data_IF_411246749110
#
_entry.id   IF_411246749110
#
_cell.length_a   1.000
_cell.length_b   1.000
_cell.length_c   1.000
_cell.angle_alpha   90.00
_cell.angle_beta   90.00
_cell.angle_gamma   90.00
#
_symmetry.space_group_name_H-M   'P 1'
#
loop_
_entity.id
_entity.type
_entity.pdbx_description
1 polymer ?
#
# COMPACT_ATOMS: atom_id res chain seq x y z
N UNK A 1 -15.79 34.30 7.20
CA UNK A 1 -16.08 33.62 6.26
C UNK A 1 -16.71 32.45 7.17
N UNK A 2 -17.80 31.90 6.45
CA UNK A 2 -18.54 30.44 6.85
C UNK A 2 -17.55 29.11 7.35
N UNK A 3 -17.90 29.11 8.37
CA UNK A 3 -16.79 27.55 8.83
C UNK A 3 -18.00 25.85 8.30
N UNK A 4 -19.33 26.78 7.93
CA UNK A 4 -19.89 25.82 6.93
C UNK A 4 -19.19 25.10 6.10
N UNK A 5 -19.09 25.72 4.55
CA UNK A 5 -18.11 25.46 3.76
C UNK A 5 -16.87 24.25 4.30
N UNK A 6 -16.01 25.17 4.93
CA UNK A 6 -15.24 23.71 5.72
C UNK A 6 -15.50 22.57 6.33
N UNK A 7 -16.47 22.61 6.89
CA UNK A 7 -17.47 21.55 8.23
C UNK A 7 -17.67 20.63 6.93
N UNK A 8 -18.58 21.22 5.65
CA UNK A 8 -18.89 20.25 4.68
C UNK A 8 -17.61 19.24 4.02
N UNK A 9 -16.85 19.88 3.37
CA UNK A 9 -15.48 19.46 3.09
C UNK A 9 -14.89 18.16 3.61
N UNK A 10 -14.79 18.75 5.20
CA UNK A 10 -14.28 18.17 6.22
C UNK A 10 -15.14 16.50 6.13
N UNK A 11 -16.53 16.82 6.54
CA UNK A 11 -17.23 15.71 6.47
C UNK A 11 -17.34 14.88 5.32
N UNK A 12 -17.50 15.18 4.26
CA UNK A 12 -16.91 15.04 2.67
C UNK A 12 -15.61 13.94 2.80
N UNK A 13 -14.65 14.73 3.16
CA UNK A 13 -13.04 13.69 3.63
C UNK A 13 -13.12 12.73 4.42
N UNK A 14 -14.12 12.86 4.97
CA UNK A 14 -13.90 12.21 6.21
C UNK A 14 -14.81 10.87 5.77
N UNK A 15 -16.05 11.03 5.13
CA UNK A 15 -16.74 9.82 4.58
C UNK A 15 -16.20 9.25 3.36
N UNK A 16 -15.37 9.75 2.50
CA UNK A 16 -14.26 9.00 1.22
C UNK A 16 -13.42 8.07 2.26
N UNK A 17 -12.71 8.85 2.89
CA UNK A 17 -12.08 8.08 3.87
C UNK A 17 -11.86 6.92 4.36
N UNK A 18 -13.22 6.98 5.19
CA UNK A 18 -14.08 5.61 6.10
C UNK A 18 -14.62 4.43 4.50
N UNK A 19 -15.09 4.80 3.80
CA UNK A 19 -15.16 4.03 2.55
C UNK A 19 -14.08 3.55 2.09
N UNK A 20 -12.93 4.63 1.40
CA UNK A 20 -11.47 4.19 0.94
C UNK A 20 -11.08 2.68 2.28
N UNK A 21 -11.14 3.10 3.77
CA UNK A 21 -10.66 1.80 4.98
C UNK A 21 -11.75 0.23 4.41
N UNK A 22 -13.03 0.76 4.51
CA UNK A 22 -13.86 -0.35 4.14
C UNK A 22 -13.71 -0.69 2.64
N UNK A 23 -12.93 -0.23 1.87
CA UNK A 23 -12.67 -1.13 0.87
C UNK A 23 -11.13 -1.70 0.81
N UNK A 24 -9.93 -1.01 1.41
CA UNK A 24 -8.98 -1.25 2.29
C UNK A 24 -8.81 -3.12 2.65
N UNK A 25 -9.90 -3.04 3.92
CA UNK A 25 -10.45 -4.08 4.87
C UNK A 25 -10.70 -5.32 3.73
N UNK A 26 -11.25 -4.88 2.44
CA UNK A 26 -12.10 -6.17 1.48
C UNK A 26 -10.45 -6.76 0.63
N UNK A 27 -9.67 -5.86 0.23
CA UNK A 27 -8.93 -6.07 -0.85
C UNK A 27 -7.35 -6.58 0.54
N UNK A 28 -7.09 -6.17 1.01
CA UNK A 28 -5.85 -6.58 1.81
C UNK A 28 -5.66 -7.71 2.05
N UNK A 29 -6.95 -8.52 2.52
CA UNK A 29 -6.74 -10.10 2.23
C UNK A 29 -6.43 -10.97 1.02
N UNK A 30 -7.21 -10.06 0.24
CA UNK A 30 -6.74 -10.82 -1.01
C UNK A 30 -5.49 -10.77 -1.54
N UNK A 31 -4.80 -9.43 -1.03
CA UNK A 31 -3.41 -9.09 -1.57
C UNK A 31 -2.42 -10.08 -0.98
N UNK A 32 -2.81 -10.00 0.36
CA UNK A 32 -2.11 -11.25 1.22
C UNK A 32 -1.95 -12.74 0.69
N UNK A 33 -3.30 -13.36 0.78
CA UNK A 33 -3.25 -14.31 -0.24
C UNK A 33 -2.40 -14.79 -1.39
N UNK A 34 -2.70 -13.67 -2.55
CA UNK A 34 -1.90 -13.46 -3.76
C UNK A 34 -0.67 -13.36 -3.43
N UNK A 35 0.04 -13.20 -2.07
CA UNK A 35 1.20 -12.98 -1.70
C UNK A 35 2.04 -14.05 -1.47
N UNK A 36 3.34 -14.22 -1.81
CA UNK A 36 4.34 -15.60 -1.97
C UNK A 36 5.13 -15.24 -0.75
N UNK A 37 5.84 -14.50 -0.63
CA UNK A 37 6.70 -13.91 0.47
C UNK A 37 5.95 -13.92 2.00
N UNK A 38 6.63 -15.08 2.62
CA UNK A 38 6.32 -14.86 4.37
C UNK A 38 5.99 -13.27 5.03
N UNK A 39 7.03 -12.41 4.38
CA UNK A 39 7.27 -11.15 5.12
C UNK A 39 6.21 -10.15 4.48
N UNK A 40 6.09 -10.20 2.87
CA UNK A 40 4.70 -9.29 2.51
C UNK A 40 3.80 -9.90 3.38
N UNK A 41 3.05 -11.34 3.52
CA UNK A 41 1.88 -12.07 4.15
C UNK A 41 1.99 -11.41 5.56
N UNK A 42 2.65 -11.06 6.20
CA UNK A 42 2.74 -10.54 7.72
C UNK A 42 2.67 -9.08 7.85
N UNK A 43 3.20 -8.64 6.71
CA UNK A 43 3.27 -6.72 6.63
C UNK A 43 1.52 -6.53 6.30
N UNK A 44 1.39 -7.19 5.29
CA UNK A 44 -0.19 -7.05 5.36
C UNK A 44 -1.92 -7.87 5.99
N UNK A 45 -1.00 -8.84 6.64
CA UNK A 45 -1.66 -9.10 7.98
C UNK A 45 -1.97 -7.88 8.65
N UNK A 46 -0.52 -7.31 9.40
CA UNK A 46 -0.72 -6.73 9.87
C UNK A 46 -1.29 -5.34 10.08
N UNK A 47 -0.84 -4.97 8.74
CA UNK A 47 -1.88 -3.29 8.16
C UNK A 47 -3.24 -3.80 8.00
N UNK A 48 -4.13 -5.17 7.97
CA UNK A 48 -5.47 -5.04 7.90
C UNK A 48 -5.74 -5.56 9.49
N UNK A 49 -4.78 -5.63 9.87
CA UNK A 49 -5.40 -5.07 11.77
C UNK A 49 -5.24 -3.59 11.85
N UNK A 50 -4.15 -3.06 11.52
CA UNK A 50 -4.10 -0.98 11.65
C UNK A 50 -5.41 -0.72 10.66
N UNK A 51 -6.08 -1.70 9.81
CA UNK A 51 -7.02 -1.15 9.13
C UNK A 51 -8.18 -0.64 9.92
N UNK A 52 -8.52 -1.73 10.40
CA UNK A 52 -9.74 -2.18 11.50
C UNK A 52 -9.74 -0.99 12.91
N UNK A 53 -8.66 -0.83 13.15
CA UNK A 53 -8.62 0.77 14.10
C UNK A 53 -8.96 1.63 13.49
N UNK A 54 -8.50 2.12 12.31
CA UNK A 54 -8.63 3.29 11.95
C UNK A 54 -10.28 3.28 11.13
N UNK A 55 -10.77 2.46 11.19
CA UNK A 55 -12.51 2.61 10.76
C UNK A 55 -13.09 2.53 12.00
N UNK A 56 -12.79 1.80 13.46
CA UNK A 56 -13.03 2.43 14.54
C UNK A 56 -12.99 3.86 14.94
N UNK A 57 -11.63 4.73 14.75
CA UNK A 57 -11.17 5.72 14.89
C UNK A 57 -12.14 7.03 14.00
N UNK A 58 -12.81 6.46 12.64
CA UNK A 58 -13.13 7.31 12.37
C UNK A 58 -14.76 7.31 12.53
N UNK A 59 -15.43 6.07 12.94
CA UNK A 59 -16.52 5.93 13.00
C UNK A 59 -16.54 6.93 14.86
N UNK A 60 -15.54 6.75 15.71
CA UNK A 60 -15.88 7.46 16.75
C UNK A 60 -15.40 9.22 16.45
N UNK A 61 -15.15 10.03 15.45
CA UNK A 61 -15.34 10.76 15.20
C UNK A 61 -16.86 11.22 14.53
N UNK A 62 -17.17 10.46 13.43
CA UNK A 62 -18.74 10.88 13.39
C UNK A 62 -19.50 10.66 14.46
N UNK A 63 -19.34 10.12 15.80
CA UNK A 63 -20.29 10.40 16.56
C UNK A 63 -20.07 12.13 16.99
N UNK A 64 -19.21 12.40 16.92
CA UNK A 64 -19.19 14.43 17.49
C UNK A 64 -20.20 14.67 16.49
N UNK A 65 -20.24 14.24 15.19
CA UNK A 65 -21.25 15.05 14.29
C UNK A 65 -22.52 14.15 14.28
N UNK A 66 -23.35 13.71 15.07
CA UNK A 66 -24.48 13.05 14.79
C UNK A 66 -24.01 12.11 14.36
N UNK A 67 -23.39 11.30 13.62
CA UNK A 67 -23.57 10.12 12.81
C UNK A 67 -23.17 10.77 11.07
N UNK A 68 -23.11 12.33 10.78
CA UNK A 68 -23.09 12.97 9.68
C UNK A 68 -21.67 12.27 8.77
N UNK A 69 -22.13 11.52 7.54
CA UNK A 69 -20.59 11.55 7.17
C UNK A 69 -19.89 10.06 6.96
N UNK A 70 -21.35 9.02 6.98
CA UNK A 70 -21.13 7.76 6.84
C UNK A 70 -21.80 7.09 5.29
N UNK A 71 -21.62 8.06 4.50
CA UNK A 71 -22.08 7.40 3.02
C UNK A 71 -20.83 7.97 2.03
N UNK A 72 -19.91 8.13 2.13
CA UNK A 72 -18.95 8.24 1.30
C UNK A 72 -18.55 7.23 -0.15
N UNK A 73 -18.16 7.94 -1.19
CA UNK A 73 -17.20 6.65 -1.82
C UNK A 73 -16.40 7.63 -2.44
N UNK A 74 -15.13 6.24 -2.15
CA UNK A 74 -13.50 6.51 -2.36
C UNK A 74 -13.79 5.73 -4.19
N UNK A 75 -13.72 7.06 -4.69
CA UNK A 75 -13.67 6.42 -6.47
C UNK A 75 -12.27 6.08 -7.07
N UNK A 76 -11.07 6.72 -6.08
CA UNK A 76 -9.87 6.88 -6.13
C UNK A 76 -9.66 5.46 -6.07
N UNK A 77 -9.51 5.14 -4.48
CA UNK A 77 -9.32 3.24 -4.08
C UNK A 77 -9.53 2.84 -4.97
N UNK A 78 -11.24 2.60 -5.54
CA UNK A 78 -12.01 1.93 -5.80
C UNK A 78 -11.09 1.76 -7.21
N UNK A 79 -10.62 3.01 -8.15
CA UNK A 79 -9.64 2.77 -9.01
C UNK A 79 -8.39 1.69 -8.77
N UNK A 80 -8.31 1.77 -8.06
CA UNK A 80 -6.68 1.27 -7.25
C UNK A 80 -6.92 -0.37 -6.87
N UNK A 81 -8.35 -0.75 -6.17
CA UNK A 81 -8.74 -2.02 -6.10
C UNK A 81 -8.77 -2.74 -7.48
N UNK A 82 -9.74 -2.33 -8.61
CA UNK A 82 -9.56 -2.61 -9.99
C UNK A 82 -8.49 -3.17 -10.46
N UNK A 83 -7.31 -2.06 -10.67
CA UNK A 83 -6.25 -2.41 -11.14
C UNK A 83 -5.23 -2.98 -10.68
N UNK A 84 -5.72 -3.62 -8.74
CA UNK A 84 -5.24 -4.76 -8.60
C UNK A 84 -5.77 -6.53 -9.48
N UNK A 85 -6.55 -5.88 -9.53
CA UNK A 85 -7.52 -8.07 -9.90
C UNK A 85 -7.10 -7.50 -11.67
N UNK A 86 -7.00 -6.95 -12.49
CA UNK A 86 -6.30 -7.04 -13.86
C UNK A 86 -4.78 -7.49 -13.51
N UNK A 87 -4.01 -6.80 -13.02
CA UNK A 87 -2.44 -6.89 -12.52
C UNK A 87 -2.29 -8.68 -11.83
N UNK A 88 -2.85 -9.04 -10.98
CA UNK A 88 -3.03 -10.04 -10.45
C UNK A 88 -2.73 -11.33 -11.23
N UNK A 89 -4.23 -11.40 -12.03
CA UNK A 89 -4.44 -12.23 -13.28
C UNK A 89 -3.59 -12.15 -14.70
N UNK A 90 -2.69 -11.11 -14.47
CA UNK A 90 -1.67 -10.62 -15.39
C UNK A 90 -0.53 -11.55 -15.14
N UNK A 91 -0.31 -12.11 -14.10
CA UNK A 91 1.34 -11.83 -13.03
C UNK A 91 1.52 -13.54 -13.39
N UNK A 92 2.60 -13.70 -14.51
CA UNK A 92 3.10 -14.85 -14.61
C UNK A 92 3.63 -15.86 -13.72
N UNK A 93 4.39 -15.21 -12.62
CA UNK A 93 5.85 -15.71 -11.51
C UNK A 93 5.33 -15.52 -10.57
N UNK A 94 5.36 -16.43 -9.15
CA UNK A 94 5.99 -15.50 -7.99
C UNK A 94 6.14 -14.68 -7.66
N UNK A 95 7.52 -14.31 -8.04
CA UNK A 95 8.01 -12.87 -7.69
C UNK A 95 7.60 -11.92 -8.31
N UNK A 96 7.00 -11.99 -9.93
CA UNK A 96 6.08 -10.92 -10.55
C UNK A 96 5.03 -10.48 -9.13
N UNK A 97 4.18 -11.86 -8.94
CA UNK A 97 2.90 -11.57 -8.37
C UNK A 97 3.26 -10.62 -6.93
N UNK A 98 4.55 -10.49 -6.03
CA UNK A 98 4.82 -10.13 -5.21
C UNK A 98 5.30 -8.67 -5.60
N UNK A 99 6.03 -8.35 -6.32
CA UNK A 99 5.96 -7.16 -7.24
C UNK A 99 4.82 -6.24 -7.09
N UNK A 100 4.03 -6.74 -8.05
CA UNK A 100 2.24 -6.52 -8.32
C UNK A 100 1.60 -6.31 -6.92
N UNK A 101 1.82 -7.05 -5.79
CA UNK A 101 1.08 -7.47 -4.82
C UNK A 101 1.59 -5.63 -4.02
N UNK A 102 3.08 -5.94 -4.05
CA UNK A 102 3.60 -4.41 -3.13
C UNK A 102 2.93 -3.21 -3.74
N UNK A 103 3.19 -3.32 -5.11
CA UNK A 103 3.30 -1.73 -5.52
C UNK A 103 1.47 -1.53 -5.66
N UNK A 104 0.75 -2.45 -5.39
CA UNK A 104 -0.88 -2.07 -5.28
C UNK A 104 -0.96 -1.86 -4.30
N UNK A 105 -0.41 -2.55 -3.01
CA UNK A 105 -0.39 -2.26 -1.45
C UNK A 105 0.26 -0.74 -1.37
N UNK A 106 1.15 -0.34 -2.13
CA UNK A 106 1.73 0.78 -1.56
C UNK A 106 1.47 2.60 -2.08
N UNK A 107 0.45 1.62 -3.81
CA UNK A 107 -0.61 3.23 -3.78
C UNK A 107 -1.70 3.48 -2.70
N UNK A 108 -2.26 2.35 -2.24
CA UNK A 108 -3.34 2.38 -1.28
C UNK A 108 -2.57 2.66 -0.22
N UNK A 109 -1.48 2.57 0.24
CA UNK A 109 -1.01 3.40 1.43
C UNK A 109 -1.28 5.29 1.59
N UNK A 110 -0.11 5.10 0.39
CA UNK A 110 -0.13 6.40 0.03
C UNK A 110 -1.40 7.33 -0.54
N UNK A 111 -2.72 6.80 -1.05
CA UNK A 111 -3.94 7.47 -1.35
C UNK A 111 -4.42 7.84 -0.05
N UNK A 112 -4.11 7.00 0.95
CA UNK A 112 -4.72 7.18 2.63
C UNK A 112 -3.72 8.27 3.02
N UNK A 113 -2.94 8.56 3.02
CA UNK A 113 -1.91 9.15 3.42
C UNK A 113 -1.73 10.54 2.75
N UNK A 114 -2.35 10.50 2.13
CA UNK A 114 -2.59 12.05 1.36
C UNK A 114 -4.07 12.47 2.17
N UNK A 115 -5.22 11.19 2.31
CA UNK A 115 -6.41 12.11 2.43
C UNK A 115 -6.01 12.34 4.20
N UNK A 116 -5.55 11.27 4.86
CA UNK A 116 -5.36 11.58 6.59
C UNK A 116 -4.72 12.92 6.45
N UNK A 117 -4.02 13.07 5.80
CA UNK A 117 -2.83 14.43 5.72
C UNK A 117 -4.26 15.63 5.31
N UNK A 118 -5.19 15.73 4.71
CA UNK A 118 -5.65 16.74 4.10
C UNK A 118 -6.97 16.37 5.50
N UNK A 119 -7.34 15.78 6.08
CA UNK A 119 -8.96 15.74 6.80
C UNK A 119 -8.03 16.08 8.17
N UNK A 120 -6.81 15.82 8.66
CA UNK A 120 -6.17 16.11 9.80
C UNK A 120 -6.09 17.75 9.98
N UNK A 121 -5.72 18.15 8.47
CA UNK A 121 -5.56 19.89 8.12
C UNK A 121 -6.89 20.71 8.24
N UNK A 122 -7.85 20.25 7.93
CA UNK A 122 -9.04 20.58 8.10
C UNK A 122 -9.75 20.39 9.21
N UNK A 123 -9.78 19.66 10.34
CA UNK A 123 -10.14 18.93 11.90
C UNK A 123 -9.06 20.22 12.45
N UNK A 124 -7.82 20.44 12.40
CA UNK A 124 -7.41 22.12 13.04
C UNK A 124 -7.73 23.35 12.56
N UNK A 125 -8.32 23.36 11.53
CA UNK A 125 -9.18 24.74 10.87
C UNK A 125 -10.27 24.61 11.29
N UNK A 126 -10.67 23.49 11.93
CA UNK A 126 -12.19 23.92 12.46
C UNK A 126 -12.10 23.84 13.97
N UNK A 127 -11.02 23.84 14.41
CA UNK A 127 -10.73 23.51 16.08
C UNK A 127 -11.20 22.51 16.19
N UNK A 128 -10.95 21.19 15.85
CA UNK A 128 -11.25 20.43 16.66
C UNK A 128 -10.13 19.32 16.70
N UNK A 129 -9.08 19.46 18.10
CA UNK A 129 -7.90 19.11 18.60
C UNK A 129 -7.92 17.72 18.50
N UNK A 130 -9.19 17.13 19.25
CA UNK A 130 -9.09 15.80 19.36
C UNK A 130 -9.28 14.74 18.37
N UNK A 131 -9.85 14.92 17.06
CA UNK A 131 -10.07 14.53 16.09
C UNK A 131 -8.98 14.52 14.99
N UNK A 132 -8.06 15.84 15.02
CA UNK A 132 -7.12 15.78 14.21
C UNK A 132 -5.73 15.08 15.05
N UNK A 133 -5.98 14.64 16.73
CA UNK A 133 -5.18 13.55 16.84
C UNK A 133 -5.20 12.25 16.39
N UNK A 134 -6.47 12.26 16.28
CA UNK A 134 -6.88 10.73 15.84
C UNK A 134 -6.26 10.29 14.24
N UNK A 135 -6.44 11.30 13.91
CA UNK A 135 -6.60 11.46 12.38
C UNK A 135 -4.82 11.19 11.98
N UNK A 136 -4.46 12.02 12.92
CA UNK A 136 -2.73 11.92 12.88
C UNK A 136 -2.42 10.51 13.51
N UNK A 137 -2.75 9.95 14.53
CA UNK A 137 -2.27 8.50 15.00
C UNK A 137 -2.50 7.59 13.31
N UNK A 138 -3.56 7.42 12.76
CA UNK A 138 -3.79 7.03 11.68
C UNK A 138 -2.93 7.38 10.49
N UNK A 139 -2.57 8.68 10.66
CA UNK A 139 -1.74 9.05 9.28
C UNK A 139 -0.07 8.52 9.77
N UNK A 140 0.53 8.27 10.82
CA UNK A 140 1.15 7.83 11.33
C UNK A 140 1.52 6.30 10.85
N UNK A 141 0.41 5.40 11.38
CA UNK A 141 0.21 3.79 10.90
C UNK A 141 -0.02 3.55 9.67
N UNK A 142 -0.24 4.55 8.34
CA UNK A 142 -0.26 4.52 7.48
C UNK A 142 0.89 4.48 6.91
N UNK A 143 1.80 5.95 7.07
CA UNK A 143 3.46 5.82 6.77
C UNK A 143 4.19 4.68 7.12
N UNK A 144 4.11 4.12 8.47
CA UNK A 144 4.74 3.06 9.11
C UNK A 144 4.50 1.57 8.06
N UNK A 145 3.15 1.58 8.00
CA UNK A 145 2.88 0.27 6.82
C UNK A 145 3.88 0.39 5.32
N UNK A 146 3.43 2.12 4.71
CA UNK A 146 4.32 2.10 3.13
C UNK A 146 5.68 1.89 3.77
N UNK A 147 6.24 2.08 5.04
CA UNK A 147 7.84 1.65 4.74
C UNK A 147 8.17 0.61 4.83
N UNK A 148 7.17 -0.11 5.54
CA UNK A 148 7.22 -1.53 5.82
C UNK A 148 7.56 -2.51 4.72
N UNK A 149 6.54 -2.29 3.50
CA UNK A 149 6.33 -2.52 2.05
C UNK A 149 7.47 -2.20 1.01
N UNK A 150 7.99 -0.85 1.89
CA UNK A 150 9.11 -0.77 0.93
C UNK A 150 10.80 -1.53 1.29
N UNK A 151 10.69 -1.47 2.47
CA UNK A 151 11.78 -2.70 3.15
C UNK A 151 11.63 -4.00 2.69
N UNK A 152 10.15 -4.62 2.58
CA UNK A 152 9.76 -5.99 2.27
C UNK A 152 10.66 -5.82 0.19
N UNK A 153 10.34 -4.57 -0.37
CA UNK A 153 10.70 -4.75 -1.95
C UNK A 153 12.12 -4.70 -1.95
N UNK A 154 12.62 -3.90 -0.79
CA UNK A 154 14.51 -3.71 -0.82
C UNK A 154 15.06 -5.21 -0.64
N UNK A 155 14.41 -5.71 0.20
CA UNK A 155 15.08 -6.98 0.63
C UNK A 155 14.72 -8.06 -0.42
N UNK A 156 13.82 -8.10 -1.18
CA UNK A 156 13.61 -8.76 -2.08
C UNK A 156 14.80 -8.85 -3.46
N UNK A 157 14.20 -7.31 -3.89
CA UNK A 157 15.59 -6.74 -5.00
C UNK A 157 17.21 -7.54 -4.24
N UNK A 158 17.67 -7.21 -3.53
CA UNK A 158 19.09 -7.93 -2.74
C UNK A 158 19.21 -9.27 -2.65
N UNK A 159 18.09 -9.74 -2.53
CA UNK A 159 18.13 -11.18 -2.75
C UNK A 159 18.48 -11.68 -3.98
N UNK A 160 17.77 -11.34 -5.11
CA UNK A 160 17.51 -11.72 -6.65
C UNK A 160 18.98 -11.11 -7.21
N UNK A 161 19.32 -10.17 -6.75
CA UNK A 161 20.84 -9.78 -7.21
C UNK A 161 21.93 -10.19 -6.51
N UNK A 162 21.98 -11.16 -5.41
CA UNK A 162 22.74 -12.03 -4.59
C UNK A 162 22.69 -13.63 -5.34
N UNK A 163 21.48 -14.01 -5.88
CA UNK A 163 21.28 -14.99 -6.53
C UNK A 163 21.63 -15.11 -8.12
N UNK A 164 21.95 -13.95 -8.62
CA UNK A 164 22.04 -13.81 -9.93
C UNK A 164 23.61 -14.09 -10.22
N UNK A 165 24.36 -13.37 -8.86
CA UNK A 165 25.84 -13.24 -8.75
C UNK A 165 26.21 -14.85 -8.39
N UNK A 166 25.72 -15.66 -7.78
CA UNK A 166 25.88 -17.02 -7.70
C UNK A 166 26.08 -17.87 -8.69
N UNK A 167 24.93 -17.71 -9.67
CA UNK A 167 24.75 -18.30 -10.81
C UNK A 167 26.09 -18.42 -11.90
N UNK A 168 26.88 -17.23 -11.80
CA UNK A 168 27.76 -17.08 -12.89
C UNK A 168 29.15 -17.89 -11.73
N UNK A 169 28.63 -19.47 -12.38
CA UNK A 169 30.22 -20.29 -12.29
C UNK A 169 31.36 -19.87 -12.84
N UNK A 170 32.68 -19.63 -12.46
CA UNK A 170 33.88 -19.72 -13.56
C UNK A 170 34.17 -20.67 -13.88
N UNK A 171 34.05 -20.84 -14.87
CA UNK A 171 34.69 -22.15 -15.31
C UNK A 171 34.03 -22.82 -16.91
N UNK A 172 33.64 -21.91 -17.70
CA UNK A 172 33.65 -22.47 -19.05
C UNK A 172 35.16 -22.53 -19.91
N UNK A 173 36.00 -23.15 -19.94
CA UNK A 173 37.45 -23.24 -20.51
C UNK A 173 36.99 -23.17 -22.01
N UNK A 174 37.26 -21.71 -22.37
CA UNK A 174 36.93 -22.13 -24.10
C UNK A 174 38.24 -23.36 -24.27
N UNK A 175 37.36 -23.86 -25.10
CA UNK A 175 38.71 -24.70 -25.91
C UNK A 175 39.06 -24.23 -27.12
N UNK A 176 40.62 -23.89 -26.75
CA UNK A 176 41.08 -23.35 -27.85
C UNK A 176 41.05 -23.91 -29.37
N UNK A 177 40.69 -23.75 -30.78
CA UNK A 177 40.82 -24.78 -31.89
C UNK A 177 41.82 -24.99 -31.92
N UNK A 178 42.86 -26.18 -32.77
CA UNK A 178 44.15 -26.27 -32.95
C UNK A 178 44.42 -26.17 -34.29
N UNK A 179 45.64 -25.31 -34.10
CA UNK A 179 46.22 -24.97 -34.81
C UNK A 179 46.81 -25.88 -36.08
N UNK A 180 45.74 -25.94 -37.34
CA UNK A 180 46.14 -26.77 -38.47
C UNK A 180 47.40 -26.17 -39.34
N UNK A 181 48.61 -27.09 -39.09
CA UNK A 181 49.84 -26.87 -39.66
C UNK A 181 49.33 -27.16 -41.24
N UNK A 182 49.28 -26.58 -42.34
CA UNK A 182 49.39 -26.65 -43.79
C UNK A 182 50.54 -25.95 -44.69
N UNK A 183 51.68 -26.83 -44.22
CA UNK A 183 52.58 -26.73 -45.58
C UNK A 183 52.21 -27.71 -47.40
N UNK A 184 52.08 -27.03 -47.99
CA UNK A 184 52.66 -27.34 -49.06
C UNK A 184 51.10 -27.01 -50.10
#
# INVERSE_FOLDING_TARGET
>A
MTNGALTDIYLDELSTLYDAEMQALRVLPRLRDAARSLKLREALTRHCDETRLHVERLQLIFTHWGGRGTTGHSAGLAGIVQEADERLNEAATDDARDAVVIGLAQRLEHYEIAAYGCARTYARRLNRPDEARLLLETLEEEGRAARRLTEVAESQAELDLSGAMVEVRPGSHVATPPHGDKLR
#
